data_IF_085661905622
#
_entry.id   IF_085661905622
#
_cell.length_a   1.000
_cell.length_b   1.000
_cell.length_c   1.000
_cell.angle_alpha   90.00
_cell.angle_beta   90.00
_cell.angle_gamma   90.00
#
_symmetry.space_group_name_H-M   'P 1'
#
loop_
_entity.id
_entity.type
_entity.pdbx_description
1 polymer ?
#
# COMPACT_ATOMS: atom_id res chain seq x y z
N UNK A 1 -26.05 75.43 16.04
CA UNK A 1 -25.76 74.52 16.25
C UNK A 1 -26.61 73.57 16.88
N UNK A 2 -26.77 71.85 16.53
CA UNK A 2 -28.01 71.54 16.60
C UNK A 2 -28.08 70.05 17.01
N UNK A 3 -29.07 70.11 18.37
CA UNK A 3 -29.54 69.05 18.75
C UNK A 3 -28.64 67.51 19.33
N UNK A 4 -28.73 67.36 20.72
CA UNK A 4 -28.68 65.76 21.25
C UNK A 4 -30.65 65.48 20.57
N UNK A 5 -29.56 64.12 20.28
CA UNK A 5 -30.89 63.05 20.13
C UNK A 5 -30.34 61.79 20.88
N UNK A 6 -30.36 61.42 21.29
CA UNK A 6 -30.45 59.90 22.16
C UNK A 6 -31.23 58.79 21.22
N UNK A 7 -30.46 57.41 20.96
CA UNK A 7 -31.34 56.52 21.23
C UNK A 7 -30.55 55.20 21.73
N UNK A 8 -31.18 54.63 22.98
CA UNK A 8 -31.33 53.74 23.48
C UNK A 8 -31.81 52.29 23.05
N UNK A 9 -31.11 51.45 23.43
CA UNK A 9 -31.24 50.29 24.28
C UNK A 9 -31.07 48.99 22.84
N UNK A 10 -31.00 47.65 23.71
CA UNK A 10 -31.56 46.35 23.14
C UNK A 10 -30.66 46.13 21.43
N UNK A 11 -30.17 44.64 21.45
CA UNK A 11 -29.71 43.73 22.12
C UNK A 11 -29.65 42.42 21.61
N UNK A 12 -28.40 41.30 22.31
CA UNK A 12 -28.68 40.10 21.85
C UNK A 12 -28.57 39.88 19.84
N UNK A 13 -27.05 39.59 19.96
CA UNK A 13 -27.11 38.53 19.24
C UNK A 13 -25.44 38.39 18.65
N UNK A 14 -25.04 37.09 19.03
CA UNK A 14 -24.02 36.29 17.95
C UNK A 14 -22.57 36.90 18.58
N UNK A 15 -22.34 36.31 20.04
CA UNK A 15 -20.82 36.21 20.31
C UNK A 15 -20.75 34.31 19.16
N UNK A 16 -19.66 34.84 18.00
CA UNK A 16 -19.29 33.85 17.27
C UNK A 16 -18.34 33.16 17.89
N UNK A 17 -19.03 32.30 18.28
CA UNK A 17 -17.95 31.02 19.48
C UNK A 17 -18.23 30.13 17.75
N UNK A 18 -16.85 30.27 17.23
CA UNK A 18 -16.56 29.07 16.55
C UNK A 18 -16.38 27.70 17.40
N UNK A 19 -17.34 27.46 17.79
CA UNK A 19 -17.10 25.76 18.23
C UNK A 19 -16.30 24.99 16.89
N UNK A 20 -15.18 24.82 16.60
CA UNK A 20 -14.72 23.95 15.95
C UNK A 20 -15.21 22.63 16.18
N UNK A 21 -16.59 22.20 15.77
CA UNK A 21 -16.72 21.13 15.64
C UNK A 21 -15.32 20.12 14.80
N UNK A 22 -14.82 19.58 16.40
CA UNK A 22 -13.81 18.34 16.15
C UNK A 22 -14.34 17.24 15.22
N UNK A 23 -14.25 16.49 14.29
CA UNK A 23 -14.96 15.86 13.31
C UNK A 23 -14.21 14.66 14.42
N UNK A 24 -14.81 13.81 15.38
CA UNK A 24 -14.41 12.93 15.96
C UNK A 24 -14.24 11.16 14.74
N UNK A 25 -13.55 11.65 13.85
CA UNK A 25 -13.39 10.35 13.59
C UNK A 25 -12.55 9.49 14.04
N UNK A 26 -13.07 8.36 14.69
CA UNK A 26 -13.09 7.14 14.98
C UNK A 26 -12.06 6.66 14.28
N UNK A 27 -10.88 6.70 14.65
CA UNK A 27 -9.60 6.11 13.70
C UNK A 27 -9.48 4.68 14.06
N UNK A 28 -10.26 3.67 13.14
CA UNK A 28 -10.08 2.39 13.39
C UNK A 28 -8.62 1.49 12.85
N UNK A 29 -8.30 0.78 13.59
CA UNK A 29 -7.06 0.26 13.17
C UNK A 29 -7.34 -0.37 11.97
N UNK A 30 -6.53 -0.83 11.03
CA UNK A 30 -6.46 -1.03 9.87
C UNK A 30 -6.29 -2.56 9.53
N UNK A 31 -5.83 -3.35 10.96
CA UNK A 31 -5.59 -4.68 11.31
C UNK A 31 -7.41 -4.79 11.86
N UNK A 32 -7.64 -4.29 12.49
CA UNK A 32 -9.19 -4.58 12.81
C UNK A 32 -10.23 -4.68 11.56
N UNK A 33 -9.86 -4.18 10.50
CA UNK A 33 -11.19 -4.14 9.20
C UNK A 33 -10.26 -5.56 8.18
N UNK A 34 -9.66 -5.87 8.29
CA UNK A 34 -8.77 -7.04 7.17
C UNK A 34 -8.52 -8.30 8.30
N UNK A 35 -8.25 -8.70 9.28
CA UNK A 35 -8.02 -9.64 9.92
C UNK A 35 -9.16 -10.74 10.15
N UNK A 36 -10.10 -9.86 10.85
CA UNK A 36 -11.45 -10.44 11.76
C UNK A 36 -12.49 -11.37 10.15
N UNK A 37 -12.67 -10.27 9.08
CA UNK A 37 -13.40 -10.99 8.24
C UNK A 37 -12.56 -11.82 7.34
N UNK A 38 -11.47 -12.39 7.10
CA UNK A 38 -10.49 -13.14 6.59
C UNK A 38 -10.57 -14.26 7.30
N UNK A 39 -10.18 -13.92 8.83
CA UNK A 39 -10.47 -15.36 9.65
C UNK A 39 -11.63 -15.94 9.77
N UNK A 40 -13.20 -15.11 9.33
CA UNK A 40 -14.01 -15.63 9.56
C UNK A 40 -14.80 -16.40 8.57
N UNK A 41 -14.27 -16.19 7.25
CA UNK A 41 -14.58 -16.28 5.81
C UNK A 41 -13.75 -17.61 5.90
N UNK A 42 -12.00 -18.17 6.29
CA UNK A 42 -12.17 -19.52 6.27
C UNK A 42 -12.65 -20.02 7.49
N UNK A 43 -13.07 -20.00 8.64
CA UNK A 43 -13.82 -20.46 9.52
C UNK A 43 -15.25 -20.81 8.69
N UNK A 44 -15.85 -20.07 7.85
CA UNK A 44 -17.22 -20.33 7.02
C UNK A 44 -16.45 -21.64 6.02
N UNK A 45 -15.78 -21.28 5.29
CA UNK A 45 -15.15 -22.91 4.17
C UNK A 45 -14.78 -23.88 5.50
N UNK A 46 -14.59 -23.61 6.26
CA UNK A 46 -14.12 -24.89 7.40
C UNK A 46 -15.28 -25.71 7.99
N UNK A 47 -16.18 -24.84 8.28
CA UNK A 47 -17.25 -24.90 9.17
C UNK A 47 -18.16 -25.55 7.90
N UNK A 48 -18.42 -25.01 6.96
CA UNK A 48 -19.07 -25.64 5.37
C UNK A 48 -18.62 -27.15 5.32
N UNK A 49 -17.28 -27.56 4.94
CA UNK A 49 -16.91 -28.90 4.54
C UNK A 49 -17.30 -29.92 5.36
N UNK A 50 -16.91 -29.53 7.12
CA UNK A 50 -17.21 -30.18 7.80
C UNK A 50 -18.82 -30.43 8.67
N UNK A 51 -19.55 -29.63 8.30
CA UNK A 51 -20.95 -29.41 8.57
C UNK A 51 -21.62 -30.59 7.53
N UNK A 52 -21.12 -30.00 6.33
CA UNK A 52 -22.28 -30.80 5.11
C UNK A 52 -21.69 -32.26 5.19
N UNK A 53 -20.26 -32.82 5.25
CA UNK A 53 -20.24 -34.02 5.65
C UNK A 53 -20.06 -34.55 6.58
N UNK A 54 -20.85 -34.22 7.83
CA UNK A 54 -21.78 -35.14 9.09
C UNK A 54 -22.85 -34.86 8.22
N UNK A 55 -23.42 -33.94 8.27
CA UNK A 55 -25.12 -34.15 7.52
C UNK A 55 -25.16 -35.53 6.33
N UNK A 56 -24.23 -35.07 5.19
CA UNK A 56 -24.11 -36.27 4.33
C UNK A 56 -24.34 -37.68 4.90
N UNK A 57 -23.06 -38.06 5.51
CA UNK A 57 -23.30 -39.64 6.36
C UNK A 57 -24.31 -39.38 7.42
N UNK A 58 -24.70 -38.74 7.75
CA UNK A 58 -26.25 -38.93 8.75
C UNK A 58 -27.33 -39.30 7.97
N UNK A 59 -27.49 -38.84 6.87
CA UNK A 59 -28.38 -38.71 5.76
C UNK A 59 -28.70 -40.04 5.23
N UNK A 60 -27.04 -40.38 4.66
CA UNK A 60 -27.02 -42.21 4.45
C UNK A 60 -27.23 -43.15 5.28
N UNK A 61 -26.67 -42.91 6.55
CA UNK A 61 -27.07 -43.67 7.21
C UNK A 61 -28.34 -44.23 7.80
N UNK A 62 -29.28 -42.89 7.54
CA UNK A 62 -30.52 -42.84 7.77
C UNK A 62 -31.55 -43.51 7.44
N UNK A 63 -31.40 -43.22 6.07
CA UNK A 63 -31.71 -43.82 4.54
C UNK A 63 -30.80 -45.15 4.09
N UNK A 64 -29.74 -45.48 4.80
CA UNK A 64 -29.28 -47.13 4.22
C UNK A 64 -30.71 -47.84 3.80
N UNK A 65 -31.58 -48.28 4.80
CA UNK A 65 -32.95 -49.13 4.47
C UNK A 65 -34.08 -48.19 3.39
N UNK A 66 -33.96 -47.43 2.67
CA UNK A 66 -34.58 -46.86 2.05
C UNK A 66 -34.49 -46.19 0.79
N UNK A 67 -33.32 -46.98 0.13
CA UNK A 67 -32.93 -46.85 -1.17
C UNK A 67 -34.39 -46.96 -2.23
N UNK A 68 -34.00 -45.17 -3.24
CA UNK A 68 -35.23 -45.44 -4.10
C UNK A 68 -34.75 -46.62 -5.06
N UNK A 69 -36.37 -47.01 -5.56
CA UNK A 69 -35.89 -48.23 -6.64
C UNK A 69 -36.40 -47.03 -8.02
N UNK A 70 -37.08 -46.27 -8.39
CA UNK A 70 -37.74 -45.67 -9.02
C UNK A 70 -36.89 -44.25 -9.68
N UNK A 71 -37.11 -44.22 -10.98
CA UNK A 71 -35.72 -42.78 -11.43
C UNK A 71 -36.52 -41.54 -10.89
N UNK A 72 -37.84 -41.40 -10.33
CA UNK A 72 -38.36 -40.51 -9.84
C UNK A 72 -38.25 -40.48 -8.45
N UNK A 73 -38.12 -41.43 -7.67
CA UNK A 73 -37.82 -41.39 -6.28
C UNK A 73 -36.27 -40.99 -5.88
N UNK A 74 -35.61 -41.16 -7.20
CA UNK A 74 -33.48 -40.67 -6.96
C UNK A 74 -33.69 -39.26 -6.90
N UNK A 75 -34.74 -38.68 -7.55
CA UNK A 75 -34.94 -37.22 -7.92
C UNK A 75 -35.13 -36.38 -6.56
N UNK A 76 -36.17 -37.13 -5.55
CA UNK A 76 -36.82 -36.85 -4.56
C UNK A 76 -35.46 -36.68 -3.18
N UNK A 77 -34.52 -38.19 -3.51
CA UNK A 77 -33.98 -38.45 -2.87
C UNK A 77 -32.87 -37.36 -2.99
N UNK A 78 -32.41 -37.01 -3.97
CA UNK A 78 -30.78 -36.22 -4.05
C UNK A 78 -31.48 -34.90 -4.13
N UNK A 79 -32.61 -34.41 -4.32
CA UNK A 79 -32.97 -33.24 -3.68
C UNK A 79 -33.11 -32.34 -1.97
N UNK A 80 -33.85 -33.98 -1.34
CA UNK A 80 -33.68 -34.02 0.26
C UNK A 80 -32.58 -33.87 0.80
N UNK A 81 -31.28 -35.18 0.06
CA UNK A 81 -30.44 -34.92 0.77
C UNK A 81 -29.36 -33.70 0.62
N UNK A 82 -29.68 -32.71 -0.54
CA UNK A 82 -28.47 -31.37 -1.04
C UNK A 82 -29.21 -30.54 -0.05
N UNK A 83 -30.50 -30.17 0.20
CA UNK A 83 -31.03 -29.63 1.30
C UNK A 83 -30.66 -29.56 2.68
N UNK A 84 -30.85 -31.31 3.46
CA UNK A 84 -30.49 -31.37 4.47
C UNK A 84 -29.02 -30.90 4.88
N UNK A 85 -28.03 -31.40 3.32
CA UNK A 85 -26.52 -31.21 3.46
C UNK A 85 -26.26 -29.53 3.41
N UNK A 86 -27.10 -28.75 2.66
CA UNK A 86 -26.88 -27.30 2.40
C UNK A 86 -27.23 -26.57 4.54
N UNK A 87 -28.25 -26.98 4.23
CA UNK A 87 -29.03 -26.33 5.55
C UNK A 87 -27.93 -26.53 6.82
N UNK A 88 -27.24 -27.82 6.99
CA UNK A 88 -26.14 -27.85 8.16
C UNK A 88 -24.50 -27.30 7.75
N UNK A 89 -24.18 -27.87 6.78
CA UNK A 89 -23.05 -27.19 6.03
C UNK A 89 -23.24 -25.62 6.13
N UNK A 90 -24.06 -24.66 6.00
CA UNK A 90 -24.39 -23.44 6.46
C UNK A 90 -24.58 -22.58 7.54
N UNK A 91 -25.45 -23.94 8.47
CA UNK A 91 -25.54 -24.02 10.13
C UNK A 91 -23.74 -23.79 10.77
N UNK A 92 -23.57 -24.81 10.48
CA UNK A 92 -22.22 -25.00 10.66
C UNK A 92 -21.33 -24.28 10.48
N UNK A 93 -20.56 -23.87 9.62
CA UNK A 93 -20.89 -22.56 8.39
C UNK A 93 -20.33 -21.48 9.49
N UNK A 94 -21.74 -20.63 9.35
CA UNK A 94 -21.93 -19.69 10.41
C UNK A 94 -21.21 -19.60 11.64
N UNK A 95 -21.74 -20.68 12.45
CA UNK A 95 -21.26 -20.71 13.99
C UNK A 95 -19.47 -20.44 13.72
N UNK A 96 -18.83 -21.48 13.19
CA UNK A 96 -17.22 -21.27 12.88
C UNK A 96 -16.79 -20.47 12.45
N UNK A 97 -17.49 -19.16 11.73
CA UNK A 97 -16.96 -18.06 11.42
C UNK A 97 -17.36 -16.78 11.98
N UNK A 98 -18.35 -16.96 13.38
CA UNK A 98 -18.69 -16.06 14.12
C UNK A 98 -17.64 -16.41 15.23
N UNK A 99 -16.89 -17.37 15.38
CA UNK A 99 -16.59 -18.31 16.52
C UNK A 99 -14.86 -17.55 15.89
N UNK A 100 -14.44 -17.90 15.02
CA UNK A 100 -12.92 -17.75 14.64
C UNK A 100 -13.00 -15.55 14.51
N UNK A 101 -13.96 -15.42 14.06
CA UNK A 101 -14.02 -13.91 13.34
C UNK A 101 -13.97 -13.28 15.00
N UNK A 102 -14.95 -13.23 15.66
CA UNK A 102 -15.14 -13.10 17.26
C UNK A 102 -13.51 -12.65 18.12
N UNK A 103 -13.03 -14.18 17.68
CA UNK A 103 -11.69 -14.61 18.52
C UNK A 103 -10.19 -13.91 18.05
N UNK A 104 -10.64 -13.62 16.37
CA UNK A 104 -9.41 -13.06 15.89
C UNK A 104 -9.67 -11.45 16.40
N UNK A 105 -10.65 -10.81 16.05
CA UNK A 105 -11.16 -9.07 16.63
C UNK A 105 -10.43 -9.61 17.69
N UNK A 106 -11.03 -10.21 18.85
CA UNK A 106 -10.32 -10.02 20.26
C UNK A 106 -8.98 -10.27 20.64
N UNK A 107 -8.06 -10.97 19.66
CA UNK A 107 -6.99 -11.06 19.82
C UNK A 107 -6.65 -9.50 19.39
N UNK A 108 -6.65 -9.32 18.10
CA UNK A 108 -6.13 -7.75 17.12
C UNK A 108 -6.34 -6.54 18.33
N UNK A 109 -7.89 -6.61 19.16
CA UNK A 109 -8.07 -5.23 19.76
C UNK A 109 -7.04 -5.85 21.06
N UNK A 110 -6.52 -6.68 21.61
CA UNK A 110 -5.38 -6.98 22.97
C UNK A 110 -4.41 -6.68 22.69
N UNK A 111 -3.98 -7.46 21.22
CA UNK A 111 -2.49 -6.90 20.80
C UNK A 111 -2.36 -5.65 20.90
N UNK A 112 -3.03 -4.57 20.28
CA UNK A 112 -3.26 -3.70 19.45
C UNK A 112 -3.35 -1.97 21.73
N UNK A 113 -3.73 -3.09 22.68
CA UNK A 113 -4.52 -2.37 23.38
C UNK A 113 -2.68 -2.69 24.94
N UNK A 114 -2.43 -3.50 24.52
CA UNK A 114 -1.12 -3.90 24.74
C UNK A 114 -0.01 -3.34 24.93
N UNK A 115 0.16 -3.09 23.40
CA UNK A 115 0.96 -2.00 22.92
C UNK A 115 1.30 -0.82 23.05
N UNK A 116 -0.48 -0.53 22.84
CA UNK A 116 -0.56 0.85 24.02
C UNK A 116 -0.30 1.21 25.36
N UNK A 117 -0.66 0.15 26.05
CA UNK A 117 -0.30 0.34 27.67
C UNK A 117 1.29 0.46 27.78
N UNK A 118 2.05 -0.66 26.79
CA UNK A 118 3.57 -0.42 26.69
C UNK A 118 3.97 0.93 27.06
N UNK A 119 3.89 1.33 25.85
CA UNK A 119 4.26 2.90 25.59
C UNK A 119 3.93 3.82 26.49
N UNK A 120 2.77 3.90 26.97
CA UNK A 120 2.19 4.43 28.39
C UNK A 120 2.81 4.67 29.03
N UNK A 121 3.20 3.30 30.05
CA UNK A 121 3.52 2.86 30.91
C UNK A 121 5.07 3.21 30.96
N UNK A 122 5.45 2.17 29.66
CA UNK A 122 6.88 1.81 29.96
C UNK A 122 8.13 3.12 29.36
N UNK A 123 7.63 4.04 28.54
CA UNK A 123 7.72 4.90 27.53
C UNK A 123 8.50 4.11 26.51
N UNK A 124 8.86 3.21 26.58
CA UNK A 124 9.23 2.25 25.50
C UNK A 124 8.84 2.46 23.89
N UNK A 125 9.00 3.16 23.35
CA UNK A 125 8.76 3.84 21.86
C UNK A 125 9.65 2.95 20.88
N UNK A 126 9.54 1.32 20.49
CA UNK A 126 9.98 0.72 19.47
C UNK A 126 10.03 1.27 18.29
N UNK A 127 11.13 1.78 17.68
CA UNK A 127 11.01 2.36 16.28
C UNK A 127 9.88 2.01 14.99
N UNK A 128 9.14 2.41 14.91
CA UNK A 128 8.11 2.14 13.33
C UNK A 128 8.81 1.65 12.63
N UNK A 129 9.47 0.36 12.27
CA UNK A 129 9.92 0.20 10.91
C UNK A 129 9.20 0.33 9.73
N UNK A 130 7.59 -0.22 9.87
CA UNK A 130 6.90 -0.21 8.48
C UNK A 130 6.50 0.83 8.41
N UNK A 131 6.98 2.42 8.51
CA UNK A 131 6.39 3.04 8.30
C UNK A 131 6.70 3.99 6.90
N UNK A 132 7.26 2.87 5.58
CA UNK A 132 7.61 3.42 4.34
C UNK A 132 7.41 2.96 3.17
N UNK A 133 6.08 1.91 3.49
CA UNK A 133 5.68 1.81 2.50
C UNK A 133 4.12 2.49 1.81
N UNK A 134 4.59 3.57 0.90
CA UNK A 134 3.89 4.36 0.34
C UNK A 134 2.36 4.01 -0.18
N UNK A 135 1.83 2.51 -0.29
CA UNK A 135 0.34 2.38 -0.50
C UNK A 135 -0.14 1.87 1.06
N UNK A 136 0.50 1.61 2.28
CA UNK A 136 -0.29 1.20 3.80
C UNK A 136 0.21 2.14 4.55
N UNK A 137 -0.33 3.41 4.80
CA UNK A 137 -0.34 4.32 6.10
C UNK A 137 -0.85 3.48 6.97
N UNK A 138 -0.36 2.73 8.07
CA UNK A 138 -1.54 1.38 8.48
C UNK A 138 -1.75 2.28 9.82
N UNK A 139 -2.86 2.87 9.69
CA UNK A 139 -3.82 3.21 11.13
C UNK A 139 -3.77 2.72 11.78
N UNK A 140 -3.32 3.10 12.95
CA UNK A 140 -3.37 2.24 14.25
C UNK A 140 -3.01 2.97 15.35
N UNK A 141 -3.79 2.98 16.78
CA UNK A 141 -3.49 3.37 17.82
C UNK A 141 -2.28 3.91 18.53
N UNK A 142 -1.41 2.93 18.48
CA UNK A 142 -0.13 2.66 18.78
C UNK A 142 1.11 3.75 18.25
N UNK A 143 1.84 4.28 19.16
CA UNK A 143 2.74 5.86 18.18
C UNK A 143 4.22 4.81 17.73
N UNK A 144 4.34 3.68 18.47
CA UNK A 144 5.32 3.08 18.30
C UNK A 144 5.30 1.42 17.28
N UNK A 145 6.48 0.76 17.27
CA UNK A 145 6.30 -0.65 16.67
C UNK A 145 6.06 -1.34 17.68
N UNK A 146 5.42 -2.68 17.20
CA UNK A 146 5.04 -4.20 18.40
C UNK A 146 6.18 -4.86 18.80
N UNK A 147 6.36 -4.89 19.97
CA UNK A 147 7.43 -5.99 20.28
C UNK A 147 6.91 -7.05 20.01
N UNK A 148 8.12 -7.88 20.30
CA UNK A 148 7.77 -9.40 20.05
C UNK A 148 7.11 -10.16 21.00
N UNK A 149 6.95 -9.82 22.01
CA UNK A 149 6.54 -10.37 23.42
C UNK A 149 5.08 -9.71 23.31
N UNK A 150 4.44 -8.32 22.87
CA UNK A 150 3.08 -8.32 22.79
C UNK A 150 2.09 -9.20 22.91
N UNK A 151 2.27 -9.54 20.87
CA UNK A 151 2.10 -10.61 21.09
C UNK A 151 1.43 -12.16 21.69
N UNK A 152 3.01 -12.39 22.13
CA UNK A 152 2.71 -13.71 23.44
C UNK A 152 1.77 -13.35 24.46
N UNK A 153 1.93 -12.10 24.90
CA UNK A 153 0.91 -12.20 25.92
C UNK A 153 -0.34 -11.45 25.42
N UNK A 154 -0.69 -11.15 24.61
CA UNK A 154 -2.17 -10.91 23.94
C UNK A 154 -2.60 -12.69 23.95
N UNK A 155 -1.76 -13.44 23.62
CA UNK A 155 -2.06 -14.83 23.52
C UNK A 155 -2.49 -15.33 24.39
N UNK A 156 -1.89 -15.16 25.56
CA UNK A 156 -1.80 -15.72 26.56
C UNK A 156 -3.13 -15.11 27.37
N UNK A 157 -3.61 -14.20 27.30
CA UNK A 157 -4.82 -13.36 28.03
C UNK A 157 -5.70 -14.13 27.43
N UNK A 158 -5.89 -14.00 25.74
CA UNK A 158 -6.91 -14.02 25.12
C UNK A 158 -6.89 -15.41 25.61
N UNK A 159 -6.34 -16.52 25.12
CA UNK A 159 -6.23 -18.26 25.85
C UNK A 159 -6.87 -18.41 27.50
N UNK A 160 -6.34 -17.56 28.06
CA UNK A 160 -7.39 -17.71 29.51
C UNK A 160 -8.53 -17.31 29.66
N UNK A 161 -8.74 -15.88 29.32
CA UNK A 161 -10.08 -15.34 29.19
C UNK A 161 -11.00 -16.11 28.58
N UNK A 162 -10.68 -17.12 27.13
CA UNK A 162 -11.53 -18.01 26.56
C UNK A 162 -11.94 -19.09 27.95
N UNK A 163 -10.70 -19.97 28.07
CA UNK A 163 -10.76 -20.68 29.09
C UNK A 163 -11.54 -20.67 29.49
N UNK A 164 -11.29 -19.56 30.95
CA UNK A 164 -12.76 -19.09 31.98
C UNK A 164 -13.66 -18.86 31.63
N UNK A 165 -14.33 -18.05 30.04
CA UNK A 165 -15.92 -17.72 29.89
C UNK A 165 -16.18 -19.44 29.56
N UNK A 166 -15.79 -20.00 29.27
CA UNK A 166 -16.26 -21.40 28.20
C UNK A 166 -16.43 -22.67 29.58
N UNK A 167 -15.91 -22.37 30.77
CA UNK A 167 -15.52 -23.10 31.94
C UNK A 167 -14.82 -24.40 31.67
N UNK A 168 -13.97 -24.04 31.06
CA UNK A 168 -12.94 -25.32 30.40
C UNK A 168 -12.06 -25.94 31.68
N UNK A 169 -12.05 -27.17 31.49
CA UNK A 169 -11.59 -28.19 32.95
C UNK A 169 -9.77 -27.19 33.00
N UNK A 170 -9.58 -27.31 34.02
CA UNK A 170 -8.14 -26.57 34.33
C UNK A 170 -6.95 -27.26 33.54
N UNK A 171 -6.84 -28.38 32.81
CA UNK A 171 -5.89 -29.33 32.51
C UNK A 171 -6.28 -28.71 30.61
N UNK A 172 -7.07 -28.11 29.99
CA UNK A 172 -7.51 -27.57 29.14
C UNK A 172 -6.92 -26.15 28.68
N UNK A 173 -7.59 -25.43 29.82
CA UNK A 173 -7.07 -23.98 30.11
C UNK A 173 -5.26 -23.73 30.58
N UNK A 174 -5.04 -24.33 30.75
CA UNK A 174 -3.41 -24.28 30.73
C UNK A 174 -2.60 -24.78 29.04
N UNK A 175 -3.33 -25.59 28.68
CA UNK A 175 -2.82 -25.95 27.57
C UNK A 175 -3.11 -24.90 26.46
N UNK A 176 -4.22 -23.56 26.23
CA UNK A 176 -5.34 -22.86 25.85
C UNK A 176 -4.05 -21.69 25.85
N UNK A 177 -3.36 -21.69 27.28
CA UNK A 177 -2.67 -19.81 27.65
C UNK A 177 -1.33 -20.52 26.80
N UNK A 178 -0.64 -22.16 27.00
CA UNK A 178 0.75 -21.70 26.52
C UNK A 178 0.44 -22.12 25.06
N UNK A 179 -0.50 -22.32 24.19
CA UNK A 179 -0.72 -22.40 22.63
C UNK A 179 -1.14 -20.61 22.47
N UNK A 180 -2.05 -20.26 22.82
CA UNK A 180 -1.86 -18.41 22.67
C UNK A 180 -0.69 -18.18 22.67
N UNK A 181 -0.23 -18.00 23.84
CA UNK A 181 1.35 -17.47 24.06
C UNK A 181 2.09 -17.88 23.11
N UNK A 182 2.53 -19.30 22.57
CA UNK A 182 3.33 -19.47 21.21
C UNK A 182 2.91 -18.96 20.08
N UNK A 183 1.47 -18.98 19.79
CA UNK A 183 0.90 -18.85 18.55
C UNK A 183 0.99 -16.90 18.46
N UNK A 184 1.02 -16.20 19.33
CA UNK A 184 0.68 -14.84 19.34
C UNK A 184 2.50 -14.60 19.19
N UNK A 185 2.90 -14.97 19.87
CA UNK A 185 4.56 -14.96 19.79
C UNK A 185 5.29 -15.22 18.30
N UNK A 186 4.74 -16.07 17.94
CA UNK A 186 5.02 -16.60 16.44
C UNK A 186 4.52 -15.01 15.53
N UNK A 187 3.46 -14.74 15.70
CA UNK A 187 2.72 -14.02 14.45
C UNK A 187 3.69 -12.02 15.30
N UNK A 188 4.13 -12.13 16.25
CA UNK A 188 4.57 -11.22 16.80
C UNK A 188 6.09 -10.73 15.88
N UNK A 189 6.84 -12.27 16.26
CA UNK A 189 8.36 -12.60 15.21
C UNK A 189 7.73 -12.61 14.19
N UNK A 190 6.93 -12.88 13.63
CA UNK A 190 6.76 -12.83 12.14
C UNK A 190 7.04 -11.36 11.15
N UNK A 191 5.98 -10.89 12.20
CA UNK A 191 5.84 -8.66 11.10
C UNK A 191 6.98 -8.28 11.72
N UNK A 192 8.23 -8.57 12.77
CA UNK A 192 9.16 -8.15 13.46
C UNK A 192 10.19 -8.62 11.98
N UNK A 193 10.16 -9.75 12.05
CA UNK A 193 11.30 -10.45 10.86
C UNK A 193 10.37 -9.91 8.99
N UNK A 194 9.40 -9.53 8.91
CA UNK A 194 9.49 -9.01 7.47
C UNK A 194 9.60 -7.77 7.99
N UNK A 195 9.33 -6.98 8.62
CA UNK A 195 10.33 -5.69 8.56
C UNK A 195 11.37 -5.68 8.58
N UNK A 196 12.29 -6.35 8.86
CA UNK A 196 13.84 -6.55 8.56
C UNK A 196 13.90 -6.96 7.81
N UNK A 197 13.30 -7.65 6.76
CA UNK A 197 13.52 -8.07 5.59
C UNK A 197 13.19 -6.82 4.42
N UNK A 198 11.84 -6.35 4.59
CA UNK A 198 11.77 -4.81 3.75
C UNK A 198 13.17 -3.66 3.82
N UNK A 199 13.82 -3.58 5.26
CA UNK A 199 14.73 -2.56 5.74
C UNK A 199 15.77 -3.55 4.58
N UNK A 200 16.75 -3.98 4.51
CA UNK A 200 17.24 -4.57 3.81
C UNK A 200 17.06 -5.44 1.91
N UNK A 201 15.81 -5.38 1.95
CA UNK A 201 15.44 -4.90 0.22
C UNK A 201 15.75 -3.25 -0.11
N UNK A 202 15.46 -2.32 0.66
CA UNK A 202 14.95 -0.88 0.44
C UNK A 202 17.07 -0.50 0.37
N UNK A 203 17.46 -1.21 1.25
CA UNK A 203 19.01 -0.80 1.05
C UNK A 203 19.61 -0.86 -0.32
N UNK A 204 19.50 -2.15 -0.60
CA UNK A 204 20.17 -2.88 -1.68
C UNK A 204 19.03 -1.96 -3.08
N UNK A 205 18.07 -1.82 -2.90
CA UNK A 205 17.75 -0.45 -4.15
C UNK A 205 17.94 0.96 -4.12
N UNK A 206 18.14 1.27 -2.60
CA UNK A 206 18.67 2.76 -2.71
C UNK A 206 20.71 2.59 -3.06
N UNK A 207 21.34 1.70 -3.12
CA UNK A 207 22.76 1.35 -3.41
C UNK A 207 22.61 0.90 -5.35
N UNK A 208 21.73 0.44 -5.66
CA UNK A 208 21.57 0.20 -6.95
C UNK A 208 20.84 1.33 -7.44
N UNK A 209 20.08 2.00 -7.09
CA UNK A 209 20.06 3.43 -7.40
C UNK A 209 20.86 4.77 -7.12
N UNK A 210 22.25 4.62 -6.13
CA UNK A 210 22.95 5.47 -6.30
C UNK A 210 24.28 5.31 -7.54
N UNK A 211 24.07 3.34 -7.79
CA UNK A 211 24.90 3.41 -8.80
C UNK A 211 24.40 3.51 -10.49
N UNK A 212 23.25 3.31 -10.41
CA UNK A 212 22.70 3.80 -11.41
C UNK A 212 22.47 5.12 -12.12
N UNK A 213 22.97 6.53 -11.13
CA UNK A 213 23.02 8.05 -11.23
C UNK A 213 24.11 8.33 -11.35
N UNK A 214 25.13 7.21 -10.50
CA UNK A 214 26.66 7.16 -11.04
C UNK A 214 26.98 7.46 -12.27
N UNK A 215 26.76 5.91 -12.63
CA UNK A 215 26.66 5.59 -14.19
C UNK A 215 26.24 6.20 -15.61
N UNK A 216 24.86 7.30 -14.83
CA UNK A 216 24.56 7.78 -15.72
C UNK A 216 25.41 9.13 -15.88
N UNK A 217 25.88 10.02 -14.76
CA UNK A 217 26.40 10.54 -14.69
C UNK A 217 27.81 10.42 -15.86
N UNK A 218 28.69 9.70 -15.53
CA UNK A 218 29.75 8.91 -15.89
C UNK A 218 29.56 9.01 -17.34
N UNK A 219 28.16 8.33 -17.99
CA UNK A 219 28.21 8.63 -19.44
C UNK A 219 27.73 9.75 -20.40
N UNK A 220 27.29 10.68 -19.35
CA UNK A 220 27.07 11.83 -19.66
C UNK A 220 28.52 12.67 -19.53
N UNK A 221 29.45 12.73 -19.11
CA UNK A 221 30.64 13.21 -19.09
C UNK A 221 31.34 12.78 -19.82
N UNK A 222 31.23 10.79 -20.56
CA UNK A 222 32.00 10.73 -21.47
C UNK A 222 31.08 10.89 -23.09
N UNK A 223 29.48 11.59 -22.93
CA UNK A 223 29.05 11.98 -23.86
C UNK A 223 29.78 13.37 -24.58
N UNK A 224 29.66 14.14 -23.07
CA UNK A 224 30.09 15.79 -23.33
C UNK A 224 31.87 15.47 -24.22
N UNK A 225 32.73 14.36 -23.35
CA UNK A 225 34.19 14.22 -23.83
C UNK A 225 34.09 14.07 -25.33
N UNK A 226 33.21 12.71 -25.69
CA UNK A 226 33.32 12.53 -27.32
C UNK A 226 32.33 13.62 -28.05
N UNK A 227 31.60 14.69 -27.90
CA UNK A 227 31.05 15.59 -28.38
C UNK A 227 31.92 16.52 -28.62
N UNK A 228 32.90 16.69 -27.91
CA UNK A 228 33.91 17.88 -27.66
C UNK A 228 35.28 17.17 -28.56
N UNK A 229 35.61 15.92 -28.60
CA UNK A 229 36.25 15.35 -29.16
C UNK A 229 36.22 15.31 -30.78
N UNK A 230 34.45 14.85 -31.26
CA UNK A 230 33.78 15.38 -32.51
C UNK A 230 34.39 16.96 -33.50
N UNK A 231 33.81 17.86 -32.35
CA UNK A 231 33.87 19.31 -32.67
C UNK A 231 35.59 19.38 -33.04
N UNK A 232 36.44 19.01 -32.36
CA UNK A 232 37.86 19.36 -32.67
C UNK A 232 37.94 18.61 -34.11
N UNK A 233 37.56 17.14 -34.33
CA UNK A 233 38.00 16.80 -35.67
C UNK A 233 37.50 17.46 -36.44
N UNK A 234 35.93 17.63 -36.42
CA UNK A 234 35.17 18.85 -37.76
C UNK A 234 36.38 20.00 -37.96
N UNK A 235 36.76 21.03 -36.90
CA UNK A 235 37.67 22.05 -37.02
C UNK A 235 39.17 21.78 -37.96
N UNK A 236 39.44 20.84 -37.11
CA UNK A 236 40.79 20.52 -38.18
C UNK A 236 40.90 20.13 -40.10
N UNK A 237 39.61 19.05 -39.72
CA UNK A 237 39.03 19.10 -40.89
C UNK A 237 38.60 20.07 -41.92
N UNK A 238 37.68 21.04 -41.37
CA UNK A 238 37.43 22.54 -41.78
C UNK A 238 39.23 23.62 -42.20
N UNK A 239 40.15 23.58 -41.06
CA UNK A 239 41.32 23.76 -41.34
C UNK A 239 42.14 22.80 -42.78
N UNK A 240 42.18 22.15 -42.32
CA UNK A 240 42.62 21.01 -43.98
C UNK A 240 41.72 21.66 -44.70
N UNK A 241 40.92 21.44 -44.90
CA UNK A 241 39.35 22.18 -46.53
C UNK A 241 40.45 23.47 -46.70
N UNK A 242 40.70 24.41 -46.04
CA UNK A 242 40.72 25.79 -46.60
C UNK A 242 42.25 25.83 -46.78
N UNK A 243 43.04 25.06 -46.26
CA UNK A 243 44.33 24.42 -47.21
C UNK A 243 44.84 24.18 -48.47
N UNK A 244 43.66 22.91 -48.32
CA UNK A 244 43.97 22.40 -49.89
C UNK A 244 43.02 23.30 -50.90
N UNK A 245 41.82 24.47 -50.80
CA UNK A 245 41.42 25.45 -51.13
C UNK A 245 42.48 26.34 -51.51
N UNK A 246 43.43 26.78 -50.87
CA UNK A 246 44.29 28.14 -50.95
C UNK A 246 44.64 28.08 -52.70
N UNK A 247 44.59 29.06 -53.44
CA UNK A 247 44.50 28.61 -54.71
C UNK A 247 46.31 29.35 -55.69
N UNK A 248 46.91 28.51 -55.85
CA UNK A 248 47.85 28.90 -56.77
C UNK A 248 48.26 30.27 -56.60
N UNK A 249 49.21 30.72 -56.73
CA UNK A 249 49.53 32.49 -56.61
C UNK A 249 49.16 32.77 -58.16
N UNK A 250 48.31 33.62 -58.23
CA UNK A 250 47.63 34.12 -59.58
C UNK A 250 49.14 35.47 -59.82
N UNK A 251 49.73 35.43 -60.73
CA UNK A 251 50.78 36.40 -61.19
C UNK A 251 49.33 38.10 -61.36
N UNK A 252 50.29 39.40 -60.73
CA UNK A 252 49.38 40.88 -60.77
C UNK A 252 48.85 41.33 -62.38
N UNK A 253 47.74 41.39 -62.11
CA UNK A 253 47.14 42.44 -62.86
C UNK A 253 45.58 41.95 -63.48
N UNK A 254 44.83 42.72 -62.81
CA UNK A 254 43.28 43.46 -63.37
C UNK A 254 42.63 43.29 -62.43
N UNK A 255 42.47 45.04 -61.74
CA UNK A 255 41.60 45.75 -61.08
C UNK A 255 39.82 45.23 -61.40
N UNK A 256 39.21 44.84 -61.04
CA UNK A 256 37.43 44.80 -60.87
C UNK A 256 36.70 46.20 -60.68
N UNK A 257 36.42 46.51 -61.88
CA UNK A 257 35.20 47.52 -61.51
C UNK A 257 34.53 47.76 -60.61
N UNK A 258 33.91 48.93 -61.04
CA UNK A 258 33.34 49.77 -60.02
C UNK A 258 32.03 49.83 -59.74
N UNK A 259 31.59 49.31 -60.95
CA UNK A 259 30.06 49.62 -61.04
C UNK A 259 29.28 47.97 -60.85
N UNK A 260 29.53 47.13 -59.94
CA UNK A 260 28.93 46.38 -59.23
C UNK A 260 28.74 45.96 -58.05
N UNK A 261 29.41 47.29 -57.50
CA UNK A 261 28.79 47.71 -56.01
C UNK A 261 27.97 48.56 -55.79
N UNK A 262 26.88 48.63 -57.02
CA UNK A 262 26.08 49.68 -56.67
C UNK A 262 24.38 49.12 -57.41
N UNK A 263 24.41 47.55 -57.43
CA UNK A 263 23.03 47.05 -57.24
C UNK A 263 22.46 47.47 -56.36
N UNK A 264 21.00 47.42 -56.40
CA UNK A 264 20.36 47.67 -54.81
C UNK A 264 19.77 45.98 -54.59
N UNK A 265 20.17 45.99 -53.25
CA UNK A 265 20.05 44.67 -52.50
C UNK A 265 17.95 44.42 -52.47
N UNK A 266 17.67 43.52 -52.48
CA UNK A 266 16.27 43.64 -52.28
C UNK A 266 16.07 43.21 -50.81
N UNK A 267 15.35 43.89 -50.57
CA UNK A 267 15.20 43.95 -48.97
C UNK A 267 14.15 42.56 -48.86
N UNK A 268 15.14 41.99 -47.75
CA UNK A 268 14.61 40.85 -46.96
C UNK A 268 14.24 40.89 -46.52
N UNK A 269 12.06 40.53 -46.36
CA UNK A 269 11.33 40.92 -45.25
C UNK A 269 11.76 39.88 -44.36
N UNK A 270 11.48 40.39 -43.04
CA UNK A 270 11.94 39.84 -41.60
C UNK A 270 10.85 38.92 -41.44
N UNK A 271 9.34 38.72 -41.90
CA UNK A 271 8.25 38.03 -41.85
C UNK A 271 8.35 36.56 -41.87
N UNK A 272 9.32 36.47 -43.22
CA UNK A 272 9.38 34.99 -43.75
C UNK A 272 10.50 34.75 -42.68
N UNK A 273 11.14 34.60 -41.80
CA UNK A 273 11.63 33.69 -41.24
C UNK A 273 10.89 33.26 -39.97
N UNK A 274 9.89 33.74 -39.63
CA UNK A 274 8.78 33.96 -37.89
C UNK A 274 8.01 32.48 -38.45
N UNK A 275 7.48 32.32 -39.43
CA UNK A 275 6.71 31.19 -39.90
C UNK A 275 7.17 29.60 -40.38
N UNK A 276 8.62 29.53 -40.32
CA UNK A 276 9.43 28.42 -40.20
C UNK A 276 9.18 27.79 -38.79
N UNK A 277 8.94 28.22 -37.51
CA UNK A 277 9.16 27.89 -36.31
C UNK A 277 7.70 26.95 -35.85
N UNK A 278 6.52 27.37 -36.55
CA UNK A 278 5.08 26.46 -36.51
C UNK A 278 4.79 25.57 -37.46
N UNK A 279 5.71 24.96 -38.23
CA UNK A 279 5.00 23.36 -38.52
C UNK A 279 6.71 22.29 -38.18
N UNK A 280 6.01 22.06 -36.94
CA UNK A 280 6.61 20.46 -36.37
C UNK A 280 5.72 20.23 -35.75
#
# INVERSE_FOLDING_TARGET
MSLAESSVASSSSTERAEGKQEDKHIVLPSSFLILPPTAASLGLVIGMYRGGRMARLRFIAENAHRQPTTYQGWYFYSKTRNYKIFYEAARSGGRTALGLGTATAAYVFLDEYISYLREEILGQVTPRRDAGDGFRTTVTWRKGGSAWWDGALAGTILGTSVGLLWRLPRKLVGRCMVLGGVMGGIHSYSRVASARLAERIRADQKLKGKKASEGEAGQQEQRVVEDAQRQATEHRQMEQQVIEDEPEPRPPSALPDIDELLAPQPEASWWSSATSWFKK
#
